data_IF_523477097116
#
_entry.id   IF_523477097116
#
_cell.length_a   1.000
_cell.length_b   1.000
_cell.length_c   1.000
_cell.angle_alpha   90.00
_cell.angle_beta   90.00
_cell.angle_gamma   90.00
#
_symmetry.space_group_name_H-M   'P 1'
#
loop_
_entity.id
_entity.type
_entity.pdbx_description
1 polymer ?
#
# COMPACT_ATOMS: atom_id res chain seq x y z
N UNK A 1 5.55 -21.03 -3.48
CA UNK A 1 5.27 -20.11 -2.26
C UNK A 1 3.79 -20.24 -1.79
N UNK A 2 3.78 -20.25 -0.51
CA UNK A 2 2.75 -19.79 0.08
C UNK A 2 1.67 -19.29 0.70
N UNK A 3 0.31 -19.95 1.32
CA UNK A 3 -0.16 -18.05 2.28
C UNK A 3 0.46 -17.72 3.04
N UNK A 4 1.12 -18.17 3.92
CA UNK A 4 1.69 -17.72 4.96
C UNK A 4 2.87 -16.66 4.80
N UNK A 5 3.51 -17.34 3.89
CA UNK A 5 4.59 -16.13 3.33
C UNK A 5 3.46 -14.54 2.99
N UNK A 6 2.62 -15.04 1.54
CA UNK A 6 1.82 -13.59 1.73
C UNK A 6 1.64 -12.88 2.36
N UNK A 7 1.08 -13.67 3.78
CA UNK A 7 0.22 -13.05 4.80
C UNK A 7 1.22 -11.64 5.28
N UNK A 8 2.33 -12.41 5.71
CA UNK A 8 3.58 -12.11 6.50
C UNK A 8 4.11 -10.91 5.84
N UNK A 9 4.38 -11.18 4.42
CA UNK A 9 4.58 -10.08 3.46
C UNK A 9 3.75 -8.81 3.86
N UNK A 10 2.79 -8.75 3.91
CA UNK A 10 1.43 -7.91 3.67
C UNK A 10 1.09 -7.25 5.23
N UNK A 11 1.44 -8.32 6.10
CA UNK A 11 1.66 -7.49 7.68
C UNK A 11 3.09 -6.61 7.93
N UNK A 12 3.85 -7.47 7.38
CA UNK A 12 5.43 -6.53 7.48
C UNK A 12 5.12 -5.12 6.64
N UNK A 13 4.40 -4.81 5.63
CA UNK A 13 4.17 -3.81 4.83
C UNK A 13 3.04 -3.06 5.21
N UNK A 14 2.60 -3.40 6.12
CA UNK A 14 1.16 -2.57 7.14
C UNK A 14 1.84 -2.01 8.29
N UNK A 15 2.84 -3.08 9.07
CA UNK A 15 3.51 -2.26 10.49
C UNK A 15 4.44 -1.07 9.83
N UNK A 16 4.89 -0.66 8.38
CA UNK A 16 6.10 0.22 8.04
C UNK A 16 5.10 1.10 8.72
N UNK A 17 4.10 1.81 8.20
CA UNK A 17 3.53 2.56 8.77
C UNK A 17 3.28 2.99 9.90
N UNK A 18 2.98 2.50 10.79
CA UNK A 18 3.11 2.73 12.38
C UNK A 18 4.52 2.91 12.72
N UNK A 19 5.36 2.27 12.01
CA UNK A 19 6.84 2.74 12.40
C UNK A 19 7.05 4.24 12.24
N UNK A 20 6.66 4.35 10.51
CA UNK A 20 6.20 6.31 10.16
C UNK A 20 5.91 6.98 10.88
N UNK A 21 4.65 6.67 11.61
CA UNK A 21 4.11 7.21 12.60
C UNK A 21 4.55 7.43 14.21
N UNK A 22 5.59 6.74 14.26
CA UNK A 22 6.23 6.40 15.43
C UNK A 22 7.81 7.54 15.22
N UNK A 23 8.12 7.69 13.91
CA UNK A 23 9.08 7.99 13.55
C UNK A 23 8.69 9.78 13.05
N UNK A 24 7.79 9.94 12.80
CA UNK A 24 6.79 11.10 12.78
C UNK A 24 6.55 12.12 14.17
N UNK A 25 5.90 10.89 14.91
CA UNK A 25 5.93 11.44 16.19
C UNK A 25 7.01 12.03 17.51
N UNK A 26 8.40 11.05 17.10
CA UNK A 26 9.47 11.49 17.91
C UNK A 26 10.29 12.78 17.61
N UNK A 27 10.49 12.44 15.70
CA UNK A 27 10.71 13.70 15.49
C UNK A 27 9.90 15.31 15.73
N UNK A 28 8.88 15.22 16.00
CA UNK A 28 7.85 16.32 16.13
C UNK A 28 8.69 16.56 17.70
N UNK A 29 8.36 15.95 18.44
CA UNK A 29 8.63 16.19 19.92
C UNK A 29 9.94 16.86 20.54
N UNK A 30 11.06 16.39 19.58
CA UNK A 30 12.41 16.85 19.84
C UNK A 30 11.96 18.09 18.88
N UNK A 31 11.53 19.01 18.27
CA UNK A 31 11.40 19.89 17.83
C UNK A 31 12.66 20.44 16.81
N UNK A 32 13.08 19.45 15.90
CA UNK A 32 14.15 19.43 14.86
C UNK A 32 13.79 20.50 13.96
N UNK A 33 14.77 21.12 13.57
CA UNK A 33 14.86 22.62 12.79
C UNK A 33 14.41 22.37 11.62
N UNK A 34 13.74 22.52 10.94
CA UNK A 34 12.90 22.49 9.29
C UNK A 34 13.50 23.00 8.64
N UNK A 35 13.69 22.98 7.64
CA UNK A 35 14.30 23.56 6.23
C UNK A 35 13.42 24.37 5.36
N UNK A 36 11.69 24.17 5.12
CA UNK A 36 11.71 25.09 4.25
C UNK A 36 10.24 25.48 5.01
N UNK A 37 9.77 26.61 5.15
CA UNK A 37 8.47 27.36 5.44
C UNK A 37 7.42 26.87 4.67
N UNK A 38 6.17 25.57 5.11
CA UNK A 38 5.06 25.15 5.07
C UNK A 38 4.09 25.98 3.63
N UNK A 39 4.32 26.36 3.03
CA UNK A 39 3.43 26.42 1.93
C UNK A 39 2.06 26.05 1.69
N UNK A 40 1.07 26.99 1.23
CA UNK A 40 -0.53 26.75 1.20
C UNK A 40 -0.40 26.15 0.00
N UNK A 41 0.11 25.13 -0.61
CA UNK A 41 -0.04 24.67 -2.32
C UNK A 41 -0.46 22.62 -1.70
N UNK A 42 -0.69 22.75 -0.72
CA UNK A 42 -0.83 21.00 -0.38
C UNK A 42 -1.83 20.61 -1.16
N UNK A 43 -2.48 20.83 -1.89
CA UNK A 43 -3.33 20.22 -3.10
C UNK A 43 -2.18 19.81 -3.84
N UNK A 44 -1.28 20.16 -4.18
CA UNK A 44 -0.34 19.51 -5.33
C UNK A 44 0.01 18.28 -5.01
N UNK A 45 0.08 17.94 -3.43
CA UNK A 45 0.38 16.52 -3.27
C UNK A 45 -0.78 15.91 -2.54
N UNK A 46 -1.80 16.26 -2.49
CA UNK A 46 -2.93 15.33 -2.27
C UNK A 46 -3.60 15.12 -3.42
N UNK A 47 -3.56 15.56 -4.45
CA UNK A 47 -4.38 15.02 -5.88
C UNK A 47 -3.57 13.61 -5.94
N UNK A 48 -2.18 14.05 -6.34
CA UNK A 48 -1.95 12.31 -6.56
C UNK A 48 -1.93 11.60 -5.59
N UNK A 49 -1.92 11.74 -4.61
CA UNK A 49 -1.75 10.94 -3.44
C UNK A 49 -3.28 10.32 -3.65
N UNK A 50 -4.39 11.08 -4.11
CA UNK A 50 -5.69 10.23 -4.10
C UNK A 50 -5.63 9.67 -5.37
N UNK A 51 -5.16 10.14 -6.51
CA UNK A 51 -5.59 9.81 -7.53
C UNK A 51 -4.08 7.66 -7.86
N UNK A 52 -2.98 8.00 -6.40
CA UNK A 52 -2.46 6.59 -6.43
C UNK A 52 -3.60 5.37 -4.99
N UNK A 53 -4.37 6.32 -4.13
CA UNK A 53 -4.88 5.43 -3.13
C UNK A 53 -6.33 4.50 -4.44
N UNK A 54 -7.16 5.27 -5.10
CA UNK A 54 -7.85 5.12 -6.07
C UNK A 54 -7.34 4.22 -7.16
N UNK A 55 -6.18 4.74 -7.71
CA UNK A 55 -5.71 4.21 -8.78
C UNK A 55 -5.29 2.29 -8.20
N UNK A 56 -4.37 1.96 -7.06
CA UNK A 56 -3.69 0.93 -6.48
C UNK A 56 -4.98 -0.35 -6.84
N UNK A 57 -6.16 0.11 -6.38
CA UNK A 57 -7.20 -0.72 -6.53
C UNK A 57 -7.74 -1.30 -7.64
N UNK A 58 -8.20 -0.07 -8.88
CA UNK A 58 -7.78 -0.45 -10.62
C UNK A 58 -7.07 -1.38 -11.06
N UNK A 59 -5.72 -0.97 -10.75
CA UNK A 59 -4.40 -1.33 -10.80
C UNK A 59 -4.86 -3.02 -11.01
N UNK A 60 -5.21 -3.62 -9.63
CA UNK A 60 -5.52 -5.32 -9.09
C UNK A 60 -5.81 -5.67 -9.69
N UNK A 61 -7.26 -5.06 -10.09
CA UNK A 61 -8.65 -5.68 -10.90
C UNK A 61 -7.46 -5.46 -12.20
N UNK A 62 -6.98 -4.61 -13.50
CA UNK A 62 -6.51 -4.79 -14.72
C UNK A 62 -5.62 -6.22 -14.44
N UNK A 63 -4.67 -6.05 -13.66
CA UNK A 63 -3.25 -7.16 -13.49
C UNK A 63 -4.64 -8.45 -13.67
N UNK A 64 -5.06 -8.89 -13.17
CA UNK A 64 -6.12 -9.81 -12.60
C UNK A 64 -6.76 -10.38 -13.98
N UNK A 65 -7.65 -9.78 -14.64
CA UNK A 65 -7.95 -9.66 -16.08
C UNK A 65 -7.38 -9.75 -17.06
N UNK A 66 -6.01 -9.06 -17.14
CA UNK A 66 -5.06 -9.61 -18.00
C UNK A 66 -4.16 -11.14 -17.84
N UNK A 67 -4.08 -11.61 -16.54
CA UNK A 67 -3.87 -12.46 -16.29
C UNK A 67 -4.29 -13.94 -17.14
N UNK A 68 -5.88 -13.66 -16.10
CA UNK A 68 -6.87 -14.78 -17.14
C UNK A 68 -7.22 -14.67 -18.47
N UNK A 69 -6.82 -13.53 -19.21
CA UNK A 69 -7.07 -13.59 -20.16
C UNK A 69 -6.05 -14.39 -20.99
N UNK A 70 -4.88 -14.56 -20.64
CA UNK A 70 -3.54 -15.23 -21.19
C UNK A 70 -3.87 -16.92 -20.44
N UNK A 71 -4.58 -17.33 -19.88
CA UNK A 71 -4.35 -18.52 -19.22
C UNK A 71 -3.12 -18.48 -18.26
N UNK A 72 -2.62 -17.98 -18.06
CA UNK A 72 -1.40 -17.55 -17.36
C UNK A 72 -1.14 -18.17 -16.02
N UNK A 73 -2.34 -18.92 -15.72
CA UNK A 73 -2.38 -19.50 -14.15
C UNK A 73 -2.84 -21.19 -14.18
N UNK A 74 -1.96 -21.46 -14.77
CA UNK A 74 -2.05 -23.25 -15.11
C UNK A 74 -2.00 -23.83 -13.71
N UNK A 75 -0.91 -23.34 -12.40
CA UNK A 75 -1.01 -24.31 -11.55
C UNK A 75 -1.01 -23.05 -9.87
N UNK A 76 -1.28 -23.71 -8.85
CA UNK A 76 -1.21 -23.24 -7.64
C UNK A 76 -0.18 -22.08 -7.45
N UNK A 77 1.10 -22.63 -7.66
CA UNK A 77 2.71 -21.94 -7.19
C UNK A 77 2.60 -20.98 -7.74
N UNK A 78 2.16 -20.61 -9.34
CA UNK A 78 1.94 -19.70 -10.23
C UNK A 78 0.81 -18.42 -9.61
N UNK A 79 -0.41 -19.46 -8.89
CA UNK A 79 -1.28 -18.33 -8.71
C UNK A 79 -0.73 -17.66 -7.99
N UNK A 80 -0.21 -18.12 -6.61
CA UNK A 80 0.16 -17.71 -5.36
C UNK A 80 1.55 -16.54 -5.46
N UNK A 81 2.47 -16.91 -6.80
CA UNK A 81 3.47 -15.77 -7.25
C UNK A 81 3.00 -14.46 -7.74
N UNK A 82 1.85 -14.60 -8.48
CA UNK A 82 1.43 -13.40 -9.22
C UNK A 82 0.44 -12.90 -8.15
N UNK A 83 -0.20 -13.24 -7.11
CA UNK A 83 -1.06 -12.41 -6.04
C UNK A 83 -0.33 -11.91 -5.30
N UNK A 84 1.24 -12.51 -4.79
CA UNK A 84 2.34 -11.65 -4.29
C UNK A 84 2.59 -10.71 -5.41
N UNK A 85 3.32 -10.97 -6.34
CA UNK A 85 3.47 -10.05 -6.83
C UNK A 85 2.72 -8.62 -6.94
N UNK A 86 1.64 -8.60 -7.26
CA UNK A 86 0.01 -8.12 -7.58
C UNK A 86 0.03 -7.32 -6.10
N UNK A 87 0.38 -7.91 -5.03
CA UNK A 87 0.05 -7.53 -3.52
C UNK A 87 1.37 -6.44 -3.19
N UNK A 88 2.33 -6.74 -3.63
CA UNK A 88 3.27 -5.95 -3.29
C UNK A 88 3.43 -4.44 -4.10
N UNK A 89 3.02 -4.90 -4.95
CA UNK A 89 3.17 -3.52 -6.16
C UNK A 89 1.75 -2.59 -5.75
N UNK A 90 0.75 -2.97 -5.40
CA UNK A 90 -0.70 -2.87 -4.82
C UNK A 90 -0.20 -1.59 -3.59
N UNK A 91 0.97 -2.59 -2.84
CA UNK A 91 0.67 -1.98 -1.47
C UNK A 91 2.05 -1.22 -1.28
N UNK A 92 3.07 -1.23 -1.99
CA UNK A 92 4.31 -0.39 -2.55
C UNK A 92 4.15 0.96 -3.15
N UNK A 93 2.42 0.76 -3.73
CA UNK A 93 1.97 1.69 -4.25
C UNK A 93 1.60 2.61 -3.49
N UNK A 94 0.70 2.02 -2.37
CA UNK A 94 -0.10 3.14 -1.48
C UNK A 94 1.04 3.27 -0.49
N UNK A 95 1.74 2.58 0.14
CA UNK A 95 3.45 3.06 0.68
C UNK A 95 3.86 4.18 0.03
N UNK A 96 4.00 4.39 -0.77
CA UNK A 96 4.58 5.79 -1.61
C UNK A 96 3.91 6.62 -0.64
N UNK A 97 2.84 7.02 -0.26
CA UNK A 97 1.93 8.27 -0.02
C UNK A 97 2.78 8.10 1.88
N UNK A 98 2.82 6.98 2.48
CA UNK A 98 3.61 7.35 3.94
C UNK A 98 4.84 7.95 3.86
N UNK A 99 5.63 7.19 2.59
CA UNK A 99 6.64 8.13 2.53
C UNK A 99 6.90 9.38 2.34
N UNK A 100 6.02 9.64 1.09
CA UNK A 100 5.67 11.07 0.85
C UNK A 100 5.49 11.87 1.90
N UNK A 101 4.71 11.25 3.16
CA UNK A 101 4.00 11.94 4.11
C UNK A 101 5.24 12.08 4.93
N UNK A 102 6.36 11.21 4.95
CA UNK A 102 7.40 11.35 6.08
C UNK A 102 8.33 12.80 5.28
N UNK A 103 8.84 12.77 4.07
CA UNK A 103 9.40 13.66 3.12
C UNK A 103 9.18 14.94 4.01
N UNK A 104 7.20 15.17 3.89
CA UNK A 104 6.97 16.74 4.20
C UNK A 104 7.02 16.91 5.24
N UNK A 105 7.07 16.04 6.19
CA UNK A 105 6.83 16.19 7.56
C UNK A 105 8.66 16.73 7.60
N UNK A 106 9.82 15.71 7.52
CA UNK A 106 10.97 16.12 7.76
C UNK A 106 11.36 18.00 7.04
N UNK A 107 10.78 18.01 5.85
CA UNK A 107 11.11 18.93 5.13
C UNK A 107 10.34 20.62 5.78
N UNK A 108 8.99 20.19 6.21
CA UNK A 108 8.43 21.52 6.80
C UNK A 108 7.90 21.23 8.16
N UNK A 109 8.20 20.56 8.51
CA UNK A 109 7.55 20.39 10.55
C UNK A 109 6.24 20.16 10.66
N UNK A 110 5.44 20.69 9.07
CA UNK A 110 3.57 20.93 9.33
C UNK A 110 3.36 19.32 9.75
N UNK A 111 2.63 18.93 10.89
CA UNK A 111 1.72 17.54 11.06
C UNK A 111 0.98 17.29 9.99
N UNK A 112 -0.20 18.44 9.80
CA UNK A 112 -1.47 18.03 9.28
C UNK A 112 -1.14 17.54 7.63
N UNK A 113 -0.90 17.58 6.61
CA UNK A 113 -0.65 16.95 5.57
C UNK A 113 0.48 15.46 6.09
N UNK A 114 1.63 15.70 6.51
CA UNK A 114 1.56 13.96 6.50
C UNK A 114 1.04 12.97 7.13
N UNK A 115 0.51 13.45 8.80
CA UNK A 115 -0.41 12.54 9.20
C UNK A 115 -1.66 12.24 8.47
N UNK A 116 -2.15 13.18 7.93
CA UNK A 116 -3.29 12.70 6.91
C UNK A 116 -2.56 11.40 5.90
N UNK A 117 -1.39 11.96 5.19
CA UNK A 117 -0.76 10.74 4.04
C UNK A 117 -0.56 9.38 4.88
N UNK A 118 0.12 9.55 5.89
CA UNK A 118 0.43 8.33 6.81
C UNK A 118 -1.37 7.54 6.99
N UNK A 119 -2.00 8.23 7.35
CA UNK A 119 -3.99 7.53 7.75
C UNK A 119 -4.25 7.37 6.21
N UNK A 120 -3.56 8.05 5.12
CA UNK A 120 -4.27 7.52 4.03
C UNK A 120 -3.76 6.18 3.59
N UNK A 121 -2.42 6.21 3.54
CA UNK A 121 -1.66 5.09 3.38
C UNK A 121 -1.62 3.83 4.09
N UNK A 122 -2.04 3.75 5.71
CA UNK A 122 -2.58 2.75 6.38
C UNK A 122 -3.98 2.29 5.65
N UNK A 123 -4.64 3.32 6.00
CA UNK A 123 -6.43 3.02 5.13
C UNK A 123 -6.37 2.12 4.07
N UNK A 124 -5.49 2.98 3.06
CA UNK A 124 -5.13 1.99 1.67
C UNK A 124 -4.97 0.82 1.46
N UNK A 125 -3.66 0.78 2.36
CA UNK A 125 -3.34 -0.55 2.75
C UNK A 125 -4.04 -1.63 3.45
N UNK A 126 -4.84 -1.24 4.43
CA UNK A 126 -6.09 -2.29 5.11
C UNK A 126 -7.07 -2.35 4.12
N UNK A 127 -7.34 -1.65 2.85
CA UNK A 127 -8.38 -2.01 2.23
C UNK A 127 -8.35 -2.76 0.73
N UNK A 128 -6.39 -3.15 0.52
CA UNK A 128 -5.97 -3.62 -0.33
C UNK A 128 -5.57 -4.88 -0.16
N UNK A 129 -5.71 -5.41 1.44
CA UNK A 129 -4.88 -6.62 2.03
C UNK A 129 -5.50 -7.50 1.66
N UNK A 130 -4.56 -8.56 1.00
CA UNK A 130 -5.09 -9.77 0.94
C UNK A 130 -5.18 -10.82 1.61
N UNK A 131 -6.94 -10.11 2.06
CA UNK A 131 -7.30 -10.90 2.89
C UNK A 131 -7.65 -13.15 2.55
N UNK A 132 -7.50 -13.43 3.24
CA UNK A 132 -8.14 -15.34 3.28
C UNK A 132 -9.26 -15.18 2.30
N UNK A 133 -10.31 -14.29 2.42
CA UNK A 133 -11.81 -14.43 1.60
C UNK A 133 -11.53 -13.92 0.33
N UNK A 134 -10.60 -12.96 -0.04
CA UNK A 134 -10.21 -12.73 -1.23
C UNK A 134 -9.00 -13.55 -2.15
N UNK A 135 -8.37 -14.54 -1.53
CA UNK A 135 -7.38 -15.40 -1.96
C UNK A 135 -8.81 -16.42 -2.22
N UNK A 136 -9.49 -16.82 -1.36
CA UNK A 136 -10.60 -17.77 -1.86
C UNK A 136 -11.33 -17.96 -3.09
N UNK A 137 -11.76 -16.38 -2.52
CA UNK A 137 -12.55 -16.39 -4.26
C UNK A 137 -11.91 -15.76 -5.49
N UNK A 138 -10.68 -15.62 -5.76
CA UNK A 138 -9.71 -15.45 -6.93
C UNK A 138 -9.31 -17.17 -7.12
N UNK A 139 -9.23 -17.92 -5.61
CA UNK A 139 -8.89 -19.23 -6.60
C UNK A 139 -10.50 -19.96 -7.17
N UNK A 140 -11.58 -19.59 -6.61
CA UNK A 140 -12.84 -20.04 -7.14
C UNK A 140 -13.28 -19.52 -8.36
N UNK A 141 -12.98 -18.01 -8.69
CA UNK A 141 -12.99 -17.50 -10.36
C UNK A 141 -11.55 -18.55 -11.15
N UNK A 142 -10.76 -19.51 -10.82
CA UNK A 142 -9.65 -19.61 -11.51
C UNK A 142 -9.83 -21.74 -11.32
N UNK A 143 -11.01 -22.07 -10.70
CA UNK A 143 -11.28 -23.56 -10.80
C UNK A 143 -10.05 -24.01 -9.96
N UNK A 144 -9.24 -23.69 -9.11
CA UNK A 144 -8.57 -23.95 -8.53
C UNK A 144 -9.12 -24.58 -6.98
N UNK A 145 -8.10 -25.81 -6.80
CA UNK A 145 -9.07 -26.47 -5.55
C UNK A 145 -8.74 -26.09 -4.22
N UNK A 146 -9.99 -25.89 -3.16
CA UNK A 146 -9.54 -25.06 -1.98
C UNK A 146 -8.41 -25.69 -1.21
N UNK A 147 -7.12 -25.62 -0.32
CA UNK A 147 -6.73 -25.78 0.75
C UNK A 147 -7.30 -25.59 2.11
#
# INVERSE_FOLDING_TARGET
MNEKTLRIVSFALLADTLVYGAVVFLLHKNNIQHSMHGTSQWYFVLVPALVILFGAGSFKKIFWDLQKKQAAIGSQEIFFRKIYIVTIITLGMVDSLGILGLIIFILTGAMNLPVLLLVLSFAGKLINFPTGEYINNKKRELNLPPH
#
